data_IF_031155105539
#
_entry.id   IF_031155105539
#
_cell.length_a   1.000
_cell.length_b   1.000
_cell.length_c   1.000
_cell.angle_alpha   90.00
_cell.angle_beta   90.00
_cell.angle_gamma   90.00
#
_symmetry.space_group_name_H-M   'P 1'
#
loop_
_entity.id
_entity.type
_entity.pdbx_description
1 polymer ?
#
# COMPACT_ATOMS: atom_id res chain seq x y z
N UNK A 1 -25.91 -12.14 2.11
CA UNK A 1 -26.14 -13.10 1.08
C UNK A 1 -26.61 -13.13 -0.08
N UNK A 2 -26.12 -13.50 -1.20
CA UNK A 2 -26.64 -13.30 -2.69
C UNK A 2 -26.37 -14.29 -3.58
N UNK A 3 -27.41 -14.20 -4.26
CA UNK A 3 -27.52 -15.36 -4.98
C UNK A 3 -26.58 -15.84 -6.60
N UNK A 4 -25.78 -16.37 -6.62
CA UNK A 4 -24.70 -17.18 -7.99
C UNK A 4 -24.95 -18.42 -8.01
N UNK A 5 -25.28 -18.18 -9.74
CA UNK A 5 -25.36 -19.53 -10.10
C UNK A 5 -26.06 -20.36 -9.42
N UNK A 6 -27.37 -19.85 -8.69
CA UNK A 6 -28.16 -21.13 -8.60
C UNK A 6 -27.93 -21.67 -6.80
N UNK A 7 -27.11 -20.79 -6.25
CA UNK A 7 -26.67 -21.32 -4.79
C UNK A 7 -26.48 -19.81 -4.04
N UNK A 8 -26.68 -19.64 -2.71
CA UNK A 8 -26.63 -18.72 -1.80
C UNK A 8 -25.22 -18.74 -1.60
N UNK A 9 -24.50 -17.49 -2.06
CA UNK A 9 -23.08 -17.17 -1.73
C UNK A 9 -23.12 -16.11 -0.46
N UNK A 10 -22.15 -15.93 0.09
CA UNK A 10 -21.74 -14.91 1.31
C UNK A 10 -21.51 -13.58 0.27
N UNK A 11 -21.77 -12.32 0.97
CA UNK A 11 -21.53 -11.13 0.03
C UNK A 11 -19.63 -11.04 0.00
N UNK A 12 -19.56 -10.21 -0.51
CA UNK A 12 -17.75 -10.05 -0.96
C UNK A 12 -17.63 -9.62 0.65
N UNK A 13 -16.22 -9.97 0.72
CA UNK A 13 -15.78 -9.67 2.35
C UNK A 13 -16.42 -10.42 3.06
N UNK A 14 -16.92 -11.82 3.09
CA UNK A 14 -17.44 -12.36 4.11
C UNK A 14 -17.71 -14.14 3.81
N UNK A 15 -17.42 -14.98 4.19
CA UNK A 15 -17.45 -16.17 4.43
C UNK A 15 -18.44 -16.85 5.19
N UNK A 16 -18.69 -18.30 5.43
CA UNK A 16 -19.40 -19.27 6.46
C UNK A 16 -18.84 -19.71 6.83
N UNK A 17 -18.97 -19.89 8.50
CA UNK A 17 -18.12 -20.52 9.16
C UNK A 17 -18.78 -21.49 9.97
N UNK A 18 -19.19 -22.69 8.73
CA UNK A 18 -19.25 -23.95 9.39
C UNK A 18 -21.30 -23.92 9.68
N UNK A 19 -21.76 -22.86 9.87
CA UNK A 19 -23.01 -22.85 10.60
C UNK A 19 -24.19 -22.48 9.47
N UNK A 20 -23.64 -21.83 8.72
CA UNK A 20 -24.87 -21.83 7.24
C UNK A 20 -25.35 -19.84 7.77
N UNK A 21 -23.88 -18.71 8.11
CA UNK A 21 -24.61 -17.72 8.39
C UNK A 21 -23.57 -16.80 8.10
N UNK A 22 -23.17 -15.80 7.46
CA UNK A 22 -22.09 -15.38 6.85
C UNK A 22 -21.85 -14.06 7.60
N UNK A 23 -21.36 -14.53 8.93
CA UNK A 23 -20.86 -13.16 10.49
C UNK A 23 -19.57 -13.34 10.06
N UNK A 24 -18.38 -14.20 9.35
CA UNK A 24 -17.24 -13.96 9.39
C UNK A 24 -16.41 -12.87 7.95
N UNK A 25 -15.80 -12.23 8.79
CA UNK A 25 -15.57 -10.96 7.93
C UNK A 25 -14.05 -11.97 7.02
N UNK A 26 -13.59 -11.74 6.07
CA UNK A 26 -12.36 -11.83 5.42
C UNK A 26 -10.96 -11.26 5.92
N UNK A 27 -9.93 -11.36 6.01
CA UNK A 27 -8.52 -10.41 6.13
C UNK A 27 -8.81 -9.28 5.28
N UNK A 28 -8.15 -8.03 5.82
CA UNK A 28 -8.39 -6.88 5.22
C UNK A 28 -7.64 -7.02 4.01
N UNK A 29 -6.78 -7.90 3.51
CA UNK A 29 -6.41 -7.90 2.32
C UNK A 29 -7.26 -8.60 1.22
N UNK A 30 -7.87 -9.57 1.84
CA UNK A 30 -8.47 -10.34 1.18
C UNK A 30 -10.08 -9.66 0.34
N UNK A 31 -10.79 -9.79 -1.10
CA UNK A 31 -11.74 -9.29 -1.07
C UNK A 31 -12.78 -10.53 -1.16
N UNK A 32 -12.44 -11.50 -1.29
CA UNK A 32 -13.33 -13.08 -1.09
C UNK A 32 -12.08 -14.19 -0.82
N UNK A 33 -12.58 -14.91 0.00
CA UNK A 33 -12.04 -15.96 1.41
C UNK A 33 -12.89 -17.23 1.66
N UNK A 34 -12.66 -18.01 1.63
CA UNK A 34 -13.23 -19.42 2.10
C UNK A 34 -12.82 -20.53 3.49
N UNK A 35 -13.57 -20.76 3.98
CA UNK A 35 -12.93 -21.71 4.99
C UNK A 35 -12.33 -20.67 6.14
N UNK A 36 -12.02 -20.09 5.97
CA UNK A 36 -10.83 -18.94 7.09
C UNK A 36 -10.74 -17.62 6.34
N UNK A 37 -11.00 -16.65 7.54
CA UNK A 37 -10.73 -15.17 7.12
C UNK A 37 -9.70 -15.03 6.50
N UNK A 38 -8.39 -15.84 6.64
CA UNK A 38 -7.03 -15.80 5.86
C UNK A 38 -6.72 -16.42 4.32
N UNK A 39 -7.66 -17.32 4.13
CA UNK A 39 -7.98 -18.11 2.52
C UNK A 39 -8.59 -17.03 1.90
N UNK A 40 -8.06 -16.47 1.19
CA UNK A 40 -8.10 -15.37 0.29
C UNK A 40 -8.12 -16.80 -1.20
N UNK A 41 -9.46 -16.27 -1.43
CA UNK A 41 -9.61 -16.37 -3.22
C UNK A 41 -9.05 -15.42 -4.11
N UNK A 42 -9.60 -14.25 -3.93
CA UNK A 42 -9.35 -13.11 -4.74
C UNK A 42 -9.19 -11.34 -3.56
N UNK A 43 -8.26 -11.03 -4.20
CA UNK A 43 -7.57 -10.05 -3.32
C UNK A 43 -8.00 -8.35 -3.58
N UNK A 44 -8.16 -7.77 -2.90
CA UNK A 44 -8.44 -6.15 -2.43
C UNK A 44 -7.36 -5.46 -3.62
N UNK A 45 -7.96 -4.31 -4.11
CA UNK A 45 -6.84 -3.74 -5.30
C UNK A 45 -5.61 -3.49 -4.41
N UNK A 46 -4.30 -3.65 -4.98
CA UNK A 46 -2.75 -3.17 -4.92
C UNK A 46 -2.63 -4.28 -4.19
N UNK A 47 -2.74 -5.83 -4.10
CA UNK A 47 -2.53 -6.86 -3.72
C UNK A 47 -2.72 -7.96 -4.43
N UNK A 48 -1.63 -9.11 -4.76
CA UNK A 48 -1.13 -10.16 -4.68
C UNK A 48 -2.02 -11.32 -4.53
N UNK A 49 -2.30 -12.41 -5.05
CA UNK A 49 -2.89 -13.56 -4.54
C UNK A 49 -1.12 -14.62 -4.55
N UNK A 50 -0.83 -15.11 -3.29
CA UNK A 50 -0.06 -16.01 -3.52
C UNK A 50 -0.30 -17.40 -2.91
N UNK A 51 -0.17 -18.69 -3.01
CA UNK A 51 -1.00 -19.83 -2.01
C UNK A 51 -2.29 -19.24 -1.10
N UNK A 52 -3.21 -18.60 -1.78
CA UNK A 52 -4.27 -18.47 -0.93
C UNK A 52 -4.20 -17.00 0.23
N UNK A 53 -2.94 -16.20 0.29
CA UNK A 53 -2.83 -15.12 0.73
C UNK A 53 -2.63 -14.09 0.10
N UNK A 54 -3.50 -13.00 0.39
CA UNK A 54 -2.78 -11.47 -0.14
C UNK A 54 -1.62 -11.12 0.36
N UNK A 55 -0.87 -10.48 -0.21
CA UNK A 55 0.08 -9.61 -0.03
C UNK A 55 -0.02 -8.30 -0.76
N UNK A 56 -0.21 -6.97 -0.37
CA UNK A 56 -0.03 -5.75 -0.84
C UNK A 56 1.59 -5.69 -1.50
N UNK A 57 1.07 -5.26 -3.08
CA UNK A 57 2.20 -5.22 -3.71
C UNK A 57 3.42 -4.43 -3.42
N UNK A 58 4.68 -4.18 -4.02
CA UNK A 58 5.46 -3.12 -3.67
C UNK A 58 5.29 -2.07 -3.70
N UNK A 59 5.40 -1.19 -2.98
CA UNK A 59 5.02 0.23 -2.61
C UNK A 59 3.63 0.45 -2.21
N UNK A 60 3.35 -0.44 -1.58
CA UNK A 60 1.73 -0.34 -0.57
C UNK A 60 2.15 -1.09 0.25
N UNK A 61 1.50 -0.73 1.82
CA UNK A 61 1.31 -1.50 3.14
C UNK A 61 0.24 -1.77 3.36
N UNK A 62 -0.06 -3.12 4.66
CA UNK A 62 -1.28 -3.46 4.74
C UNK A 62 -2.04 -2.52 6.03
N UNK A 63 -3.06 -2.15 6.09
CA UNK A 63 -3.84 -1.68 7.07
C UNK A 63 -5.14 -2.56 7.61
N UNK A 64 -6.02 -2.07 7.88
CA UNK A 64 -7.27 -2.76 8.70
C UNK A 64 -8.08 -2.91 7.54
N UNK A 65 -8.08 -2.11 6.57
CA UNK A 65 -9.21 -2.24 5.62
C UNK A 65 -8.80 -2.35 4.33
N UNK A 66 -7.41 -2.18 3.83
CA UNK A 66 -6.81 -2.66 2.56
C UNK A 66 -5.31 -1.95 2.57
N UNK A 67 -5.13 -2.12 1.02
CA UNK A 67 -3.49 -1.96 0.80
C UNK A 67 -3.82 -0.61 0.63
N UNK A 68 -2.44 0.65 1.30
CA UNK A 68 -2.19 1.82 1.60
C UNK A 68 -0.93 2.02 0.88
N UNK A 69 -0.85 3.38 0.35
CA UNK A 69 0.31 3.60 -0.77
C UNK A 69 1.65 4.41 0.12
N UNK A 70 2.46 3.60 -0.08
CA UNK A 70 3.90 4.40 0.82
C UNK A 70 4.01 5.68 0.55
N UNK A 71 5.19 6.51 1.17
CA UNK A 71 5.60 7.43 0.82
C UNK A 71 6.31 7.94 -0.59
N UNK A 72 6.43 8.83 -0.80
CA UNK A 72 6.57 9.33 -2.11
C UNK A 72 8.23 8.82 -2.92
N UNK A 73 8.94 9.00 -1.44
CA UNK A 73 10.11 8.72 -1.37
C UNK A 73 10.49 7.10 -0.76
N UNK A 74 9.59 6.17 -0.50
CA UNK A 74 9.88 4.87 -0.26
C UNK A 74 9.29 3.89 -1.84
N UNK A 75 10.32 2.82 -1.82
CA UNK A 75 10.41 1.66 -2.32
C UNK A 75 9.25 0.80 -1.60
N UNK A 76 9.47 0.47 -0.68
CA UNK A 76 8.56 -0.11 0.34
C UNK A 76 8.60 0.56 1.73
N UNK A 77 7.27 0.01 2.07
CA UNK A 77 7.13 0.73 3.84
C UNK A 77 6.51 -0.56 4.66
N UNK A 78 6.34 -0.11 5.62
CA UNK A 78 5.73 -1.28 6.60
C UNK A 78 5.08 -0.17 7.64
N UNK A 79 3.64 -0.79 8.29
CA UNK A 79 2.87 -0.25 9.79
C UNK A 79 2.44 1.11 9.05
N UNK A 80 3.14 2.24 8.34
CA UNK A 80 2.50 3.11 8.08
C UNK A 80 3.33 3.91 6.70
N UNK A 81 2.45 5.15 6.11
CA UNK A 81 3.16 4.94 4.67
C UNK A 81 4.72 5.81 4.80
N UNK A 82 4.94 6.47 6.05
CA UNK A 82 6.65 6.74 5.96
C UNK A 82 7.20 6.22 6.75
N UNK A 83 7.11 4.48 7.28
CA UNK A 83 8.18 3.72 7.76
C UNK A 83 8.70 3.00 6.62
N UNK A 84 9.87 3.72 5.67
CA UNK A 84 10.39 2.94 4.76
C UNK A 84 11.22 2.07 5.20
N UNK A 85 11.18 0.52 4.26
CA UNK A 85 11.90 -0.60 4.52
C UNK A 85 13.39 0.10 3.67
N UNK A 86 12.84 0.59 2.48
CA UNK A 86 13.96 1.01 1.58
C UNK A 86 13.53 1.98 1.00
N UNK A 87 14.46 3.30 0.59
CA UNK A 87 14.27 4.49 -0.33
C UNK A 87 14.44 4.36 -1.80
N UNK A 88 13.24 4.91 -2.45
CA UNK A 88 13.93 5.04 -3.88
C UNK A 88 15.01 6.22 -4.22
N UNK A 89 15.62 5.98 -5.74
CA UNK A 89 17.14 6.78 -5.55
C UNK A 89 16.77 8.33 -5.54
N UNK A 90 17.81 8.74 -5.25
CA UNK A 90 18.25 10.02 -4.77
C UNK A 90 17.43 10.42 -3.22
N UNK A 91 17.14 9.50 -2.35
CA UNK A 91 16.60 9.87 -1.11
C UNK A 91 17.75 8.20 -0.02
N UNK A 92 17.91 9.17 1.09
CA UNK A 92 18.52 8.10 1.95
C UNK A 92 17.93 8.22 3.36
N UNK A 93 17.76 7.40 4.00
CA UNK A 93 17.03 6.86 5.01
C UNK A 93 17.84 6.95 6.11
N UNK A 94 16.48 8.09 7.28
CA UNK A 94 17.35 8.49 8.67
C UNK A 94 16.22 7.82 9.19
N UNK A 95 16.15 6.84 10.65
CA UNK A 95 15.05 5.98 11.41
C UNK A 95 14.38 5.94 10.56
N UNK A 96 14.14 4.89 9.00
CA UNK A 96 13.25 4.65 8.41
C UNK A 96 12.44 5.21 7.94
N UNK A 97 12.71 6.78 7.83
CA UNK A 97 11.66 8.09 7.04
C UNK A 97 13.30 8.20 5.92
N UNK A 98 12.80 8.06 4.70
CA UNK A 98 13.66 8.72 3.63
C UNK A 98 13.57 9.76 3.34
N UNK A 99 14.54 10.67 2.99
CA UNK A 99 14.25 11.92 2.30
C UNK A 99 15.31 11.96 1.48
N UNK A 100 15.08 13.08 0.49
CA UNK A 100 15.82 13.34 -0.88
C UNK A 100 17.03 13.67 -0.12
N UNK A 101 17.95 13.57 -1.36
CA UNK A 101 19.57 13.55 -0.88
C UNK A 101 19.94 15.38 -1.34
N UNK A 102 20.88 15.83 -0.44
CA UNK A 102 21.02 17.05 -1.02
C UNK A 102 21.28 17.15 -2.49
N UNK A 103 20.61 18.03 -3.27
CA UNK A 103 20.36 18.99 -4.22
C UNK A 103 18.81 18.27 -5.71
N UNK A 104 18.27 17.48 -4.36
CA UNK A 104 17.22 16.66 -5.01
C UNK A 104 15.98 17.51 -4.54
N UNK A 105 14.32 17.35 -4.40
CA UNK A 105 13.11 17.53 -3.93
C UNK A 105 12.03 16.51 -4.26
N UNK A 106 11.46 16.58 -3.10
CA UNK A 106 10.35 15.62 -3.30
C UNK A 106 9.30 15.52 -4.16
N UNK A 107 8.54 15.08 -4.94
CA UNK A 107 7.53 15.28 -5.68
C UNK A 107 6.26 14.01 -5.52
N UNK A 108 5.35 14.03 -6.12
CA UNK A 108 4.75 12.82 -5.63
C UNK A 108 5.23 11.75 -5.46
N UNK A 109 5.93 11.18 -6.74
CA UNK A 109 6.29 10.11 -7.05
C UNK A 109 7.38 9.84 -6.96
N UNK A 110 8.62 11.08 -6.86
CA UNK A 110 9.53 10.82 -6.32
C UNK A 110 10.49 11.94 -5.98
N UNK A 111 12.22 11.47 -5.92
CA UNK A 111 13.10 12.94 -5.74
C UNK A 111 13.19 13.45 -6.99
N UNK A 112 13.23 14.72 -7.53
CA UNK A 112 13.58 14.98 -8.68
C UNK A 112 14.81 16.38 -8.09
N UNK A 113 16.02 16.09 -9.56
CA UNK A 113 17.06 16.95 -9.15
C UNK A 113 16.52 18.75 -9.53
N UNK A 114 17.01 19.33 -8.44
CA UNK A 114 16.78 20.59 -8.33
C UNK A 114 17.48 21.12 -9.32
N UNK A 115 17.01 22.24 -9.94
CA UNK A 115 17.57 23.33 -11.15
C UNK A 115 19.27 23.42 -11.12
N UNK A 116 20.35 23.80 -12.36
CA UNK A 116 21.21 23.78 -11.69
C UNK A 116 21.78 24.89 -11.34
N UNK A 117 21.08 26.33 -11.48
CA UNK A 117 20.96 27.26 -10.72
C UNK A 117 20.03 27.29 -9.51
N UNK A 118 20.10 26.23 -8.72
CA UNK A 118 19.89 26.43 -7.67
C UNK A 118 20.68 25.17 -6.12
N UNK A 119 21.10 26.00 -5.36
CA UNK A 119 22.00 25.28 -4.21
C UNK A 119 20.73 24.41 -3.55
N UNK A 120 19.77 24.96 -2.76
CA UNK A 120 18.59 24.21 -2.49
C UNK A 120 17.08 24.25 -3.15
N UNK A 121 16.15 23.48 -3.12
CA UNK A 121 14.93 23.54 -3.55
C UNK A 121 13.77 23.23 -3.36
N UNK A 122 12.59 23.88 -2.89
CA UNK A 122 11.63 23.06 -2.18
C UNK A 122 10.21 23.41 -2.99
N UNK A 123 9.91 21.90 -3.67
CA UNK A 123 9.15 21.58 -4.24
C UNK A 123 9.69 22.70 -5.68
N UNK A 124 8.49 22.71 -6.41
CA UNK A 124 8.63 23.74 -7.92
C UNK A 124 8.94 25.21 -7.91
N UNK A 125 9.18 25.38 -6.86
CA UNK A 125 9.24 27.28 -6.30
C UNK A 125 10.04 27.31 -6.13
N UNK A 126 10.89 28.50 -6.65
CA UNK A 126 12.67 29.19 -7.08
C UNK A 126 12.45 29.81 -5.67
N UNK A 127 13.67 29.58 -4.68
CA UNK A 127 13.66 30.61 -3.31
C UNK A 127 14.59 31.14 -3.87
N UNK A 128 15.09 32.15 -4.87
CA UNK A 128 16.15 33.38 -5.06
C UNK A 128 16.41 33.89 -3.56
N UNK A 129 17.49 33.68 -3.28
CA UNK A 129 18.24 33.73 -1.75
C UNK A 129 18.09 35.73 -2.60
N UNK A 130 17.50 36.69 -1.88
CA UNK A 130 17.39 38.04 -2.01
C UNK A 130 17.99 38.45 -0.52
#
# INVERSE_FOLDING_TARGET
MNLSGGTCTCNTGYFDSATSTCVTSCDSTCDTCSGSPTNCLTCKSHATVSNNVCSCDSGYYGTADNCQVCDSTCVTCSGSATTCLTCKSHATAVSNVCSCDSGYYGTADNCQVCDSTCATCSGSAYLFNL
#
